data_IF_833970124813
#
_entry.id   IF_833970124813
#
_cell.length_a   1.000
_cell.length_b   1.000
_cell.length_c   1.000
_cell.angle_alpha   90.00
_cell.angle_beta   90.00
_cell.angle_gamma   90.00
#
_symmetry.space_group_name_H-M   'P 1'
#
loop_
_entity.id
_entity.type
_entity.pdbx_description
1 polymer ?
#
# COMPACT_ATOMS: atom_id res chain seq x y z
N UNK A 1 4.09 1.44 17.72
CA UNK A 1 3.73 0.88 15.95
C UNK A 1 2.38 0.53 15.95
N UNK A 2 1.72 1.14 15.41
CA UNK A 2 -0.04 0.70 15.19
C UNK A 2 -0.14 0.28 13.74
N UNK A 3 -0.50 -0.43 13.44
CA UNK A 3 -0.37 -0.63 11.46
C UNK A 3 -1.94 -0.01 10.97
N UNK A 4 -1.13 0.59 9.84
CA UNK A 4 -1.99 1.92 9.34
C UNK A 4 -3.54 1.48 8.89
N UNK A 5 -3.96 0.34 9.52
CA UNK A 5 -5.32 -0.12 8.89
C UNK A 5 -5.35 -0.48 7.23
N UNK A 6 -3.91 -0.96 6.83
CA UNK A 6 -3.63 -1.05 5.23
C UNK A 6 -4.13 -2.57 5.03
N UNK A 7 -4.54 -3.24 6.23
CA UNK A 7 -5.08 -4.73 5.86
C UNK A 7 -6.49 -4.14 5.46
N UNK A 8 -6.88 -3.68 6.05
CA UNK A 8 -8.58 -3.26 5.52
C UNK A 8 -9.01 -2.81 4.04
N UNK A 9 -7.96 -2.10 4.05
CA UNK A 9 -7.86 -1.37 2.72
C UNK A 9 -7.78 -1.82 1.38
N UNK A 10 -6.07 -2.62 1.73
CA UNK A 10 -6.21 -3.64 1.03
C UNK A 10 -7.13 -5.29 0.35
N UNK A 11 -7.22 -5.64 1.47
CA UNK A 11 -8.81 -6.54 1.57
C UNK A 11 -9.87 -6.29 0.58
N UNK A 12 -10.08 -5.23 0.83
CA UNK A 12 -11.43 -4.03 -0.04
C UNK A 12 -11.22 -3.88 -0.86
N UNK A 13 -9.62 -3.20 -1.48
CA UNK A 13 -9.24 -3.42 -2.48
C UNK A 13 -8.77 -4.65 -3.58
N UNK A 14 -8.67 -5.57 -3.11
CA UNK A 14 -8.81 -7.35 -3.60
C UNK A 14 -10.24 -7.46 -3.76
N UNK A 15 -11.10 -7.65 -3.07
CA UNK A 15 -12.72 -7.93 -2.93
C UNK A 15 -13.35 -6.99 -4.40
N UNK A 16 -13.07 -5.51 -4.41
CA UNK A 16 -13.54 -4.85 -5.51
C UNK A 16 -12.90 -5.31 -6.93
N UNK A 17 -11.46 -5.10 -6.97
CA UNK A 17 -10.58 -5.86 -8.08
C UNK A 17 -11.12 -7.51 -8.50
N UNK A 18 -11.29 -8.31 -7.68
CA UNK A 18 -11.94 -9.74 -7.97
C UNK A 18 -13.38 -9.80 -8.89
N UNK A 19 -14.06 -8.62 -8.66
CA UNK A 19 -15.52 -8.46 -8.83
C UNK A 19 -15.51 -7.53 -10.32
N UNK A 20 -14.27 -6.99 -10.77
CA UNK A 20 -14.30 -6.54 -12.14
C UNK A 20 -13.17 -6.96 -12.81
N UNK A 21 -12.47 -7.99 -12.63
CA UNK A 21 -11.47 -8.63 -13.63
C UNK A 21 -12.23 -9.55 -14.63
N UNK A 22 -11.58 -8.85 -15.54
CA UNK A 22 -11.80 -9.64 -16.65
C UNK A 22 -11.16 -10.68 -17.56
N UNK A 23 -9.89 -11.19 -17.26
CA UNK A 23 -8.93 -11.97 -17.13
C UNK A 23 -9.00 -13.36 -16.88
N UNK A 24 -8.34 -14.03 -17.13
CA UNK A 24 -8.09 -15.91 -16.83
C UNK A 24 -8.55 -15.98 -15.41
N UNK A 25 -8.95 -16.65 -14.50
CA UNK A 25 -9.30 -16.69 -13.16
C UNK A 25 -8.07 -17.35 -12.44
N UNK A 26 -6.37 -17.71 -13.13
CA UNK A 26 -5.40 -17.98 -12.64
C UNK A 26 -4.87 -16.64 -12.32
N UNK A 27 -5.18 -15.11 -13.10
CA UNK A 27 -4.87 -13.94 -12.96
C UNK A 27 -5.42 -12.95 -11.84
N UNK A 28 -7.23 -13.31 -12.03
CA UNK A 28 -8.22 -12.87 -11.53
C UNK A 28 -8.08 -13.23 -9.98
N UNK A 29 -8.02 -14.50 -9.75
CA UNK A 29 -8.38 -14.85 -7.79
C UNK A 29 -7.00 -15.89 -7.96
N UNK A 30 -6.12 -15.41 -7.78
CA UNK A 30 -4.39 -15.98 -7.64
C UNK A 30 -4.56 -16.48 -6.11
N UNK A 31 -4.11 -17.66 -5.49
CA UNK A 31 -4.10 -17.66 -4.08
C UNK A 31 -3.71 -16.57 -2.94
N UNK A 32 -2.62 -15.47 -3.36
CA UNK A 32 -2.88 -14.47 -2.95
C UNK A 32 -3.15 -13.21 -2.99
N UNK A 33 -4.19 -12.97 -3.96
CA UNK A 33 -4.99 -12.63 -3.62
C UNK A 33 -6.65 -12.74 -3.24
N UNK A 34 -6.50 -13.99 -2.14
CA UNK A 34 -7.78 -14.17 -1.63
C UNK A 34 -8.09 -13.48 -0.46
N UNK A 35 -9.24 -13.40 -0.05
CA UNK A 35 -9.89 -12.50 1.15
C UNK A 35 -9.53 -13.82 2.18
N UNK A 36 -8.83 -13.10 3.33
CA UNK A 36 -8.61 -13.84 4.72
C UNK A 36 -9.85 -13.59 5.66
N UNK A 37 -10.91 -13.76 6.04
CA UNK A 37 -11.42 -13.74 6.85
C UNK A 37 -11.24 -13.43 8.04
N UNK A 38 -11.59 -12.04 7.96
CA UNK A 38 -11.25 -11.61 10.03
C UNK A 38 -12.83 -11.18 10.54
N UNK A 39 -12.59 -10.91 11.79
CA UNK A 39 -13.65 -10.66 12.42
C UNK A 39 -13.28 -8.47 12.81
N UNK A 40 -13.63 -8.32 12.14
CA UNK A 40 -13.52 -6.82 12.95
C UNK A 40 -14.22 -6.29 13.46
N UNK A 41 -14.18 -5.55 14.45
CA UNK A 41 -14.81 -5.22 15.31
C UNK A 41 -15.49 -3.68 15.39
N UNK A 42 -14.59 -3.14 14.17
CA UNK A 42 -15.43 -2.11 13.13
C UNK A 42 -15.11 -1.91 12.23
N UNK A 43 -15.41 -3.10 11.62
CA UNK A 43 -15.15 -3.26 9.81
C UNK A 43 -14.85 -1.87 8.99
N UNK A 44 -15.52 -0.98 8.92
CA UNK A 44 -15.27 0.73 8.38
C UNK A 44 -13.81 1.40 8.65
N UNK A 45 -13.49 1.63 10.20
CA UNK A 45 -12.79 2.19 10.96
C UNK A 45 -11.93 1.77 11.47
N UNK A 46 -10.42 1.92 11.05
CA UNK A 46 -9.25 1.73 11.76
C UNK A 46 -9.08 1.68 12.71
N UNK A 47 -8.57 1.41 13.90
CA UNK A 47 -8.62 1.85 15.21
C UNK A 47 -7.34 0.08 16.43
N UNK A 48 -7.27 0.59 16.77
CA UNK A 48 -5.87 0.35 17.83
C UNK A 48 -6.21 -1.25 18.33
N UNK A 49 -7.48 -1.42 18.40
CA UNK A 49 -8.24 -2.77 18.97
C UNK A 49 -7.68 -3.93 17.68
N UNK A 50 -8.56 -3.61 16.87
CA UNK A 50 -8.58 -4.39 15.10
C UNK A 50 -7.07 -4.98 14.47
N UNK A 51 -6.22 -3.34 15.02
CA UNK A 51 -4.87 -3.26 14.58
C UNK A 51 -3.73 -4.43 15.47
N UNK A 52 -4.17 -4.60 16.86
CA UNK A 52 -3.84 -5.35 17.74
C UNK A 52 -3.89 -6.97 17.87
N UNK A 53 -5.03 -6.86 17.52
CA UNK A 53 -5.48 -8.21 17.29
C UNK A 53 -5.09 -8.98 16.39
N UNK A 54 -5.04 -8.20 15.28
CA UNK A 54 -4.05 -8.40 13.96
C UNK A 54 -3.00 -8.81 13.96
N UNK A 55 -2.36 -8.02 14.47
CA UNK A 55 -0.42 -8.38 14.48
C UNK A 55 -0.70 -9.42 15.76
N UNK A 56 -1.08 -9.48 16.54
CA UNK A 56 -1.12 -10.76 17.63
C UNK A 56 -1.48 -12.17 16.79
N UNK A 57 -2.49 -11.92 15.90
CA UNK A 57 -2.43 -13.21 15.18
C UNK A 57 -1.58 -13.41 13.95
N UNK A 58 -0.83 -12.48 13.79
CA UNK A 58 0.13 -12.81 12.76
C UNK A 58 1.53 -13.15 13.73
N UNK A 59 2.30 -12.43 14.97
CA UNK A 59 2.84 -13.54 15.48
C UNK A 59 2.69 -14.86 15.91
N UNK A 60 1.03 -15.10 16.71
CA UNK A 60 0.71 -15.94 16.99
C UNK A 60 1.43 -17.12 15.57
N UNK A 61 0.32 -16.90 14.65
CA UNK A 61 0.40 -17.58 13.50
C UNK A 61 1.89 -17.87 13.12
N UNK A 62 2.46 -16.83 13.25
CA UNK A 62 4.21 -17.20 12.36
C UNK A 62 4.96 -18.23 13.53
N UNK A 63 4.78 -17.84 14.75
CA UNK A 63 5.28 -18.39 15.68
C UNK A 63 5.05 -20.34 15.93
N UNK A 64 3.84 -20.41 15.75
CA UNK A 64 3.39 -21.70 15.61
C UNK A 64 3.57 -22.42 14.54
N UNK A 65 4.73 -23.77 14.25
CA UNK A 65 5.86 -24.15 12.94
C UNK A 65 4.69 -24.97 11.96
N UNK A 66 3.41 -24.49 12.19
CA UNK A 66 2.67 -24.73 10.70
C UNK A 66 2.46 -23.61 9.61
N UNK A 67 3.37 -23.39 8.52
CA UNK A 67 2.96 -22.36 7.41
C UNK A 67 1.90 -22.58 6.47
N UNK A 68 0.89 -23.13 7.14
CA UNK A 68 -0.41 -23.81 6.60
C UNK A 68 -1.66 -23.08 7.42
N UNK A 69 -1.23 -22.29 8.51
CA UNK A 69 -2.58 -21.53 8.97
C UNK A 69 -2.74 -20.23 8.58
N UNK A 70 -1.84 -19.30 8.33
CA UNK A 70 -1.80 -18.08 7.99
C UNK A 70 -1.09 -17.93 6.61
N UNK A 71 -1.88 -17.85 5.66
CA UNK A 71 -1.37 -17.64 4.13
C UNK A 71 -0.11 -16.66 3.98
N UNK A 72 0.96 -17.15 4.64
CA UNK A 72 2.01 -16.33 4.31
C UNK A 72 2.19 -15.48 2.70
N UNK A 73 1.58 -16.15 1.70
CA UNK A 73 1.38 -16.16 0.51
C UNK A 73 0.32 -14.96 0.35
N UNK A 74 -0.43 -14.42 1.40
CA UNK A 74 -1.85 -13.53 1.18
C UNK A 74 -1.06 -12.18 1.27
N UNK A 75 -1.72 -11.64 -0.01
CA UNK A 75 -1.49 -10.30 0.16
C UNK A 75 -1.60 -9.25 0.93
N UNK A 76 -2.71 -9.37 1.73
CA UNK A 76 -3.23 -8.15 3.00
C UNK A 76 -2.87 -8.48 4.29
N UNK A 77 -2.44 -9.87 4.45
CA UNK A 77 -1.29 -10.05 5.89
C UNK A 77 -0.10 -9.77 5.48
N UNK A 78 0.28 -9.75 4.46
CA UNK A 78 2.01 -9.10 3.94
C UNK A 78 2.20 -7.57 4.02
N UNK A 79 1.25 -6.84 3.58
CA UNK A 79 0.93 -5.46 3.40
C UNK A 79 1.22 -5.43 5.13
N UNK A 80 0.28 -5.95 6.16
CA UNK A 80 0.36 -5.40 7.58
C UNK A 80 2.10 -5.94 7.71
N UNK A 81 2.69 -6.87 7.52
CA UNK A 81 3.82 -7.47 8.06
C UNK A 81 4.61 -6.59 7.64
N UNK A 82 4.73 -5.77 6.56
CA UNK A 82 5.74 -4.67 6.28
C UNK A 82 5.90 -3.73 7.58
N UNK A 83 5.06 -3.66 8.80
CA UNK A 83 5.57 -2.45 9.54
C UNK A 83 6.16 -3.35 10.87
N UNK A 84 5.64 -4.46 11.09
CA UNK A 84 5.91 -5.54 12.22
C UNK A 84 6.96 -6.40 12.08
N UNK A 85 7.07 -6.64 10.74
CA UNK A 85 8.40 -7.44 10.44
C UNK A 85 9.98 -7.24 10.87
N UNK A 86 10.50 -7.87 11.98
CA UNK A 86 12.04 -6.86 12.35
C UNK A 86 12.88 -6.75 11.28
N UNK A 87 13.02 -7.56 10.25
CA UNK A 87 13.55 -7.49 9.05
C UNK A 87 13.12 -6.23 8.38
N UNK A 88 12.07 -6.04 8.34
CA UNK A 88 12.07 -4.19 8.01
C UNK A 88 11.57 -3.14 8.75
N UNK A 89 11.55 -3.41 10.16
CA UNK A 89 11.67 -2.17 10.75
C UNK A 89 12.81 -1.05 10.90
N UNK A 90 13.98 -1.76 10.17
CA UNK A 90 15.02 -0.71 10.05
C UNK A 90 14.45 0.49 9.00
N UNK A 91 13.55 0.14 8.67
CA UNK A 91 12.84 1.15 7.23
C UNK A 91 12.30 2.41 7.82
N UNK A 92 11.79 2.14 9.04
CA UNK A 92 11.38 3.14 10.51
C UNK A 92 12.59 4.07 10.75
N UNK A 93 13.78 3.62 10.79
CA UNK A 93 14.40 4.20 11.29
C UNK A 93 16.14 4.95 10.58
N UNK A 94 16.20 4.10 9.34
CA UNK A 94 16.79 4.52 8.28
C UNK A 94 16.44 5.44 6.99
N UNK A 95 17.41 6.24 6.78
CA UNK A 95 16.97 7.25 5.66
C UNK A 95 16.27 6.64 4.40
N UNK A 96 17.51 5.34 3.88
CA UNK A 96 16.75 5.00 3.00
C UNK A 96 15.73 3.55 3.14
N UNK A 97 15.47 4.13 4.32
CA UNK A 97 14.19 3.39 4.63
C UNK A 97 12.74 3.44 4.60
N UNK A 98 12.82 4.81 4.61
CA UNK A 98 12.43 6.35 4.51
C UNK A 98 10.79 6.00 3.13
N UNK A 99 11.27 5.60 2.08
CA UNK A 99 10.76 5.36 0.85
C UNK A 99 9.57 4.47 0.94
N UNK A 100 9.95 3.47 2.05
CA UNK A 100 8.93 2.31 2.21
C UNK A 100 7.42 2.47 2.53
N UNK A 101 7.61 4.27 3.46
CA UNK A 101 6.68 4.69 3.71
C UNK A 101 5.97 5.92 2.88
N UNK A 102 6.70 5.93 1.81
CA UNK A 102 6.27 7.15 1.16
C UNK A 102 6.70 8.39 1.92
N UNK A 103 7.58 8.23 2.32
CA UNK A 103 8.48 9.90 3.18
C UNK A 103 9.98 9.81 2.74
N UNK A 104 10.37 11.07 2.99
CA UNK A 104 11.38 12.06 2.81
C UNK A 104 12.60 11.64 3.53
N UNK A 105 13.50 11.11 3.51
CA UNK A 105 15.12 11.21 4.02
C UNK A 105 15.57 13.09 4.37
N UNK A 106 16.02 13.19 5.65
CA UNK A 106 16.24 14.58 6.09
C UNK A 106 16.60 15.67 5.05
N UNK A 107 17.89 14.46 4.26
CA UNK A 107 18.58 15.01 3.57
C UNK A 107 18.07 15.21 1.76
N UNK A 108 17.01 15.00 1.71
CA UNK A 108 16.28 14.99 0.10
C UNK A 108 15.01 16.05 0.06
N UNK A 109 15.22 16.84 -0.99
CA UNK A 109 14.35 17.42 -1.42
C UNK A 109 12.63 16.53 -1.20
N UNK A 110 11.23 17.42 -1.23
CA UNK A 110 10.28 16.34 -1.40
C UNK A 110 10.12 15.81 -2.82
N UNK A 111 10.79 16.86 -3.98
CA UNK A 111 10.48 16.17 -5.49
C UNK A 111 11.36 14.93 -5.62
N UNK A 112 12.53 15.45 -4.95
CA UNK A 112 13.75 13.71 -4.97
C UNK A 112 12.95 12.64 -4.03
N UNK A 113 11.95 12.44 -2.91
CA UNK A 113 11.72 11.93 -2.11
C UNK A 113 10.73 10.93 -2.96
N UNK A 114 9.78 11.98 -3.63
CA UNK A 114 8.61 11.83 -4.72
C UNK A 114 8.76 10.60 -5.40
N UNK A 115 9.76 10.99 -6.50
CA UNK A 115 10.47 10.40 -7.52
C UNK A 115 11.30 8.91 -6.63
N UNK A 116 12.18 9.06 -5.82
CA UNK A 116 12.27 7.98 -5.21
C UNK A 116 11.33 7.05 -4.37
N UNK A 117 10.03 7.21 -4.15
CA UNK A 117 9.23 6.59 -3.97
C UNK A 117 8.23 6.14 -4.89
N UNK A 118 7.89 6.99 -5.96
CA UNK A 118 7.59 6.33 -7.09
C UNK A 118 8.51 5.46 -7.75
N UNK A 119 9.20 5.82 -7.85
CA UNK A 119 10.57 4.30 -8.17
C UNK A 119 10.54 3.13 -7.20
N UNK A 120 10.60 3.01 -6.03
CA UNK A 120 10.23 2.52 -5.44
C UNK A 120 9.10 1.22 -5.72
N UNK A 121 7.56 2.10 -5.96
CA UNK A 121 6.72 1.25 -6.04
C UNK A 121 6.35 0.65 -7.42
N UNK A 122 7.19 1.11 -8.39
CA UNK A 122 7.29 0.38 -10.03
C UNK A 122 8.55 -0.30 -9.83
N UNK A 123 9.44 -0.49 -9.29
CA UNK A 123 10.62 -1.50 -9.29
C UNK A 123 10.14 -2.75 -8.50
N UNK A 124 9.35 -2.50 -7.59
CA UNK A 124 9.16 -3.62 -6.67
C UNK A 124 7.61 -4.30 -7.60
N UNK A 125 6.81 -3.02 -8.06
CA UNK A 125 5.68 -4.03 -8.83
C UNK A 125 6.12 -4.62 -10.11
N UNK A 126 7.53 -4.35 -11.01
CA UNK A 126 8.58 -5.05 -11.94
C UNK A 126 8.75 -6.39 -11.50
N UNK A 127 9.02 -6.32 -10.45
CA UNK A 127 9.60 -7.34 -9.55
C UNK A 127 8.82 -8.27 -9.51
N UNK A 128 7.67 -8.01 -8.90
CA UNK A 128 6.39 -9.08 -8.78
C UNK A 128 5.48 -9.59 -10.05
N UNK A 129 5.62 -8.81 -10.98
CA UNK A 129 5.44 -9.08 -12.27
C UNK A 129 6.37 -10.21 -12.67
N UNK A 130 7.70 -10.38 -12.72
CA UNK A 130 8.43 -10.86 -13.16
C UNK A 130 8.18 -12.32 -12.66
N UNK A 131 8.08 -12.03 -10.67
CA UNK A 131 8.07 -13.15 -9.99
C UNK A 131 6.88 -14.03 -10.36
N UNK A 132 5.88 -13.84 -10.60
CA UNK A 132 4.42 -14.02 -10.92
C UNK A 132 4.19 -15.14 -12.23
N UNK A 133 4.67 -14.59 -13.53
CA UNK A 133 4.44 -14.87 -14.45
C UNK A 133 5.16 -16.36 -14.46
N UNK A 134 6.48 -16.39 -13.74
CA UNK A 134 7.16 -17.50 -13.71
C UNK A 134 6.64 -18.62 -12.62
N UNK A 135 5.67 -18.18 -11.95
CA UNK A 135 4.93 -18.81 -10.81
C UNK A 135 3.95 -19.74 -11.71
N UNK A 136 3.24 -18.90 -12.31
CA UNK A 136 1.96 -19.34 -13.64
C UNK A 136 2.59 -20.14 -14.60
N UNK A 137 3.80 -19.96 -14.87
CA UNK A 137 4.30 -20.91 -15.97
C UNK A 137 4.80 -22.40 -14.97
N UNK A 138 5.07 -22.55 -14.03
CA UNK A 138 5.67 -23.47 -13.23
C UNK A 138 4.79 -24.56 -12.33
N UNK A 139 3.60 -24.70 -12.66
CA UNK A 139 2.67 -25.54 -12.32
C UNK A 139 2.62 -25.89 -11.05
N UNK A 140 3.74 -26.26 -10.32
CA UNK A 140 4.03 -26.72 -8.99
C UNK A 140 4.03 -26.73 -7.86
N UNK A 141 3.60 -27.42 -6.85
CA UNK A 141 3.41 -26.32 -5.10
C UNK A 141 4.88 -26.29 -4.46
N UNK A 142 6.33 -26.37 -5.34
CA UNK A 142 7.30 -26.53 -4.42
C UNK A 142 7.94 -25.38 -4.70
N UNK A 143 7.56 -24.67 -5.23
CA UNK A 143 8.05 -22.80 -5.28
C UNK A 143 7.52 -22.35 -4.38
N UNK A 144 7.19 -22.60 -3.08
CA UNK A 144 7.05 -21.98 -2.25
C UNK A 144 8.09 -20.49 -1.78
N UNK A 145 9.06 -20.61 -2.40
CA UNK A 145 9.88 -19.14 -1.87
C UNK A 145 9.47 -18.05 -2.70
N UNK A 146 9.47 -18.58 -4.10
CA UNK A 146 9.17 -17.67 -4.76
C UNK A 146 7.89 -17.12 -4.95
N UNK A 147 7.01 -17.76 -4.50
CA UNK A 147 5.45 -17.11 -3.98
C UNK A 147 6.15 -16.43 -3.45
N UNK A 148 6.33 -16.38 -2.13
CA UNK A 148 6.62 -15.57 -0.82
C UNK A 148 7.15 -13.96 -1.29
N UNK A 149 8.20 -14.68 -1.93
CA UNK A 149 8.99 -13.34 -2.93
C UNK A 149 8.17 -12.42 -3.45
N UNK A 150 7.13 -13.07 -4.73
CA UNK A 150 6.38 -12.51 -5.01
C UNK A 150 5.52 -11.42 -4.49
N UNK A 151 5.02 -11.81 -3.25
CA UNK A 151 4.02 -11.41 -2.90
C UNK A 151 4.43 -10.19 -1.76
N UNK A 152 5.75 -10.47 -1.09
CA UNK A 152 6.57 -9.63 -0.73
C UNK A 152 7.20 -7.90 -1.66
N UNK A 153 7.19 -8.59 -2.37
CA UNK A 153 7.51 -7.07 -3.77
C UNK A 153 6.00 -6.27 -4.01
N UNK A 154 4.79 -7.11 -4.34
CA UNK A 154 3.52 -6.48 -4.31
C UNK A 154 3.45 -6.01 -2.68
N UNK A 155 3.33 -6.70 -1.26
CA UNK A 155 3.08 -5.98 -0.64
C UNK A 155 3.83 -4.75 -0.33
N UNK A 156 5.43 -4.85 -0.34
CA UNK A 156 5.98 -3.44 -0.16
C UNK A 156 5.58 -2.30 -1.52
N UNK A 157 5.35 -2.62 -2.50
CA UNK A 157 4.58 -1.59 -3.33
C UNK A 157 3.00 -0.97 -3.11
N UNK A 158 2.47 -1.72 -2.41
CA UNK A 158 0.96 -1.62 -2.18
C UNK A 158 1.10 -0.67 -1.27
N UNK A 159 1.77 -1.02 -0.07
CA UNK A 159 2.23 -0.45 1.47
C UNK A 159 2.89 1.35 0.94
N UNK A 160 3.65 1.23 0.29
CA UNK A 160 4.13 2.58 -0.06
C UNK A 160 3.21 3.67 -0.48
N UNK A 161 2.20 2.62 -1.26
CA UNK A 161 1.45 3.41 -2.20
C UNK A 161 0.29 4.11 -1.71
N UNK A 162 0.00 3.08 -0.46
CA UNK A 162 -1.90 3.25 0.79
C UNK A 162 -0.98 4.59 1.43
N UNK A 163 0.26 4.50 1.80
CA UNK A 163 0.98 5.82 2.46
C UNK A 163 0.79 6.70 2.22
N UNK A 164 1.08 6.77 0.37
CA UNK A 164 1.19 8.16 -0.38
C UNK A 164 -0.21 8.86 -0.20
N UNK A 165 -1.76 8.30 0.81
CA UNK A 165 -2.33 8.84 1.23
C UNK A 165 -2.70 9.00 2.27
N UNK A 166 -2.13 9.01 2.91
CA UNK A 166 -2.03 9.15 4.53
C UNK A 166 -1.62 10.70 4.97
N UNK A 167 -2.33 11.45 5.59
CA UNK A 167 -1.90 12.63 6.27
C UNK A 167 -0.78 13.01 6.76
N UNK A 168 -0.41 11.87 7.58
CA UNK A 168 0.39 12.05 8.23
C UNK A 168 1.85 11.86 7.36
N UNK A 169 1.97 11.48 6.27
CA UNK A 169 3.27 10.93 5.40
C UNK A 169 3.55 12.18 4.22
N UNK A 170 2.01 12.54 4.23
CA UNK A 170 1.52 13.32 2.74
C UNK A 170 1.16 14.85 2.74
N UNK A 171 1.25 16.06 2.59
CA UNK A 171 0.31 16.75 2.22
C UNK A 171 0.54 16.95 0.44
N UNK A 172 -1.04 16.74 0.34
CA UNK A 172 -1.90 17.04 -1.16
C UNK A 172 -1.96 18.58 -1.57
N UNK A 173 -2.38 18.69 -2.33
CA UNK A 173 -2.51 20.72 -2.77
C UNK A 173 -4.00 20.04 -3.12
N UNK A 174 -4.65 20.89 -1.90
CA UNK A 174 -6.00 21.16 -2.38
C UNK A 174 -6.31 22.35 -3.07
N UNK A 175 -7.59 22.18 -4.00
CA UNK A 175 -7.89 23.46 -4.99
C UNK A 175 -8.39 24.42 -3.80
N UNK A 176 -7.66 25.51 -3.87
CA UNK A 176 -8.04 27.00 -3.47
C UNK A 176 -8.95 26.74 -1.96
N UNK A 177 -9.00 27.92 -1.16
CA UNK A 177 -8.62 28.92 -0.93
C UNK A 177 -8.33 29.35 0.34
N UNK A 178 -6.91 30.41 1.03
CA UNK A 178 -6.87 31.62 2.28
C UNK A 178 -7.62 30.37 3.02
N UNK A 179 -6.84 30.08 4.00
CA UNK A 179 -7.15 30.15 5.44
C UNK A 179 -5.79 29.30 6.48
N UNK A 180 -5.32 30.28 7.29
CA UNK A 180 -4.33 29.88 8.52
C UNK A 180 -5.28 28.27 9.34
N UNK A 181 -4.73 27.11 9.82
CA UNK A 181 -4.90 26.81 10.73
C UNK A 181 -6.46 25.92 11.13
N UNK A 182 -6.44 24.72 11.81
CA UNK A 182 -6.10 23.07 11.70
C UNK A 182 -7.16 22.93 10.23
N UNK A 183 -6.78 22.14 9.45
CA UNK A 183 -7.69 21.30 8.65
C UNK A 183 -8.67 20.31 9.34
N UNK A 184 -9.70 20.25 9.47
CA UNK A 184 -10.63 19.66 9.65
C UNK A 184 -10.76 19.08 8.21
N UNK A 185 -11.00 17.31 8.51
CA UNK A 185 -10.88 16.88 7.34
C UNK A 185 -12.56 16.78 6.60
N UNK A 186 -13.35 17.95 6.41
CA UNK A 186 -14.05 18.56 5.73
C UNK A 186 -14.26 19.13 4.22
N UNK A 187 -12.65 18.13 3.76
CA UNK A 187 -12.38 18.04 2.49
C UNK A 187 -13.55 17.39 1.42
N UNK A 188 -14.20 17.56 1.58
CA UNK A 188 -15.40 17.37 0.41
C UNK A 188 -14.41 17.25 -0.82
N UNK A 189 -14.21 15.84 -1.01
CA UNK A 189 -13.71 15.41 -2.35
C UNK A 189 -15.36 15.53 -3.03
N UNK A 190 -15.54 16.52 -3.71
CA UNK A 190 -16.99 16.98 -4.59
C UNK A 190 -16.49 15.63 -5.91
N UNK A 191 -15.48 15.35 -6.42
CA UNK A 191 -15.48 14.59 -7.54
C UNK A 191 -14.58 13.36 -7.22
N UNK A 192 -14.61 12.51 -6.76
CA UNK A 192 -13.79 11.09 -6.66
C UNK A 192 -12.77 10.78 -7.47
N UNK A 193 -12.99 11.48 -8.71
CA UNK A 193 -12.48 11.16 -9.91
C UNK A 193 -11.19 12.37 -10.04
N UNK A 194 -11.19 13.79 -8.85
CA UNK A 194 -9.78 14.34 -8.64
C UNK A 194 -8.85 13.88 -7.48
N UNK A 195 -8.07 13.07 -7.85
CA UNK A 195 -7.04 13.25 -6.77
C UNK A 195 -5.84 14.40 -6.50
N UNK A 196 -5.96 14.80 -5.53
CA UNK A 196 -5.16 16.56 -5.67
C UNK A 196 -3.89 15.78 -5.44
N UNK A 197 -3.00 16.70 -5.97
CA UNK A 197 -1.22 16.36 -6.19
C UNK A 197 -0.67 16.42 -5.01
N UNK A 198 0.06 15.57 -5.06
CA UNK A 198 1.55 15.78 -3.72
C UNK A 198 2.40 16.66 -4.04
N UNK A 199 2.00 17.79 -2.43
CA UNK A 199 3.17 18.70 -2.58
C UNK A 199 4.01 19.00 -1.63
N UNK A 200 4.18 17.82 -1.03
CA UNK A 200 5.39 18.03 0.64
C UNK A 200 5.06 16.29 0.79
N UNK A 201 6.38 15.52 1.01
CA UNK A 201 6.69 14.21 1.49
C UNK A 201 7.52 14.70 3.12
N UNK A 202 6.68 14.28 4.46
CA UNK A 202 7.11 14.97 5.45
C UNK A 202 8.58 14.04 5.93
N UNK A 203 9.69 14.20 6.68
CA UNK A 203 10.69 13.96 7.23
C UNK A 203 10.02 12.84 8.01
N UNK A 204 10.21 11.49 8.29
CA UNK A 204 9.66 10.50 9.10
C UNK A 204 10.50 10.74 10.34
N UNK A 205 11.68 10.87 10.78
CA UNK A 205 12.59 10.75 11.52
C UNK A 205 11.92 12.17 12.70
N UNK A 206 10.89 13.16 11.79
CA UNK A 206 10.30 14.47 12.61
C UNK A 206 9.20 13.77 12.79
N UNK A 207 8.94 12.80 12.75
CA UNK A 207 7.10 12.27 13.00
C UNK A 207 7.37 11.45 14.49
N UNK A 208 6.44 11.60 15.23
CA UNK A 208 6.55 10.95 16.94
C UNK A 208 6.28 9.31 16.82
N UNK A 209 7.37 8.92 16.79
CA UNK A 209 7.68 7.59 16.65
C UNK A 209 7.08 6.49 17.25
N UNK A 210 6.80 7.28 18.78
CA UNK A 210 6.03 6.62 19.49
C UNK A 210 4.10 7.25 19.60
N UNK A 211 3.84 8.18 18.68
CA UNK A 211 2.79 8.70 18.70
C UNK A 211 2.26 8.56 17.54
N UNK A 212 2.41 7.80 16.60
CA UNK A 212 1.35 7.47 15.57
C UNK A 212 0.03 8.25 15.66
N UNK A 213 -0.35 9.36 15.58
CA UNK A 213 -1.33 10.34 15.87
C UNK A 213 -3.03 9.48 15.67
N UNK A 214 -3.93 9.72 16.08
CA UNK A 214 -5.19 9.32 15.66
C UNK A 214 -5.62 9.53 14.23
N UNK A 215 -4.55 10.02 13.00
CA UNK A 215 -4.65 10.94 12.05
C UNK A 215 -4.04 9.48 10.91
N UNK A 216 -2.86 8.47 11.51
CA UNK A 216 -2.87 7.20 10.81
C UNK A 216 -3.66 6.64 10.49
N UNK A 217 -5.09 6.46 11.77
CA UNK A 217 -6.25 5.67 11.54
C UNK A 217 -6.96 6.23 11.15
N UNK A 218 -6.63 7.66 10.57
CA UNK A 218 -7.59 8.28 9.52
C UNK A 218 -7.69 8.01 7.84
N UNK A 219 -6.37 8.03 7.63
CA UNK A 219 -6.12 7.40 6.22
C UNK A 219 -6.44 5.68 6.32
N UNK A 220 -6.25 4.95 7.05
CA UNK A 220 -6.30 3.79 7.33
C UNK A 220 -7.40 3.52 7.29
N UNK A 221 -9.05 4.43 7.29
CA UNK A 221 -10.29 3.90 7.34
C UNK A 221 -10.81 3.95 6.26
N UNK A 222 -12.08 2.87 6.56
CA UNK A 222 -12.83 2.88 4.94
C UNK A 222 -13.61 3.84 4.89
N UNK A 223 -13.95 4.23 6.17
CA UNK A 223 -15.05 5.45 6.35
C UNK A 223 -14.84 7.05 6.01
N UNK A 224 -13.25 7.14 5.30
CA UNK A 224 -12.63 8.28 5.15
C UNK A 224 -12.54 8.68 3.47
N UNK A 225 -12.22 10.17 3.21
CA UNK A 225 -12.48 10.15 1.58
C UNK A 225 -10.85 9.57 1.31
N UNK A 226 -9.90 9.79 2.37
CA UNK A 226 -8.28 9.26 1.50
C UNK A 226 -8.49 8.00 1.91
N UNK A 227 -8.86 7.35 2.88
CA UNK A 227 -9.11 6.11 2.78
C UNK A 227 -9.62 5.00 1.29
N UNK A 228 -10.51 5.69 1.30
CA UNK A 228 -11.44 5.35 -0.09
C UNK A 228 -10.56 5.55 -1.56
N UNK A 229 -9.93 6.76 -1.76
CA UNK A 229 -9.07 7.02 -2.31
C UNK A 229 -7.68 6.12 -2.45
N UNK A 230 -7.56 5.59 -1.60
CA UNK A 230 -6.17 4.46 -1.38
C UNK A 230 -6.64 3.51 -2.25
N UNK A 231 -7.64 3.00 -1.74
CA UNK A 231 -8.54 1.46 -2.07
C UNK A 231 -8.47 1.75 -3.57
N UNK A 232 -9.18 2.41 -4.43
CA UNK A 232 -9.11 3.01 -5.39
C UNK A 232 -8.12 3.14 -6.07
N UNK A 233 -7.16 3.76 -5.95
CA UNK A 233 -5.38 4.01 -6.31
C UNK A 233 -5.13 2.11 -6.04
N UNK A 234 -5.40 1.74 -5.21
CA UNK A 234 -4.73 0.29 -4.80
C UNK A 234 -5.31 -1.06 -5.86
N UNK A 235 -6.79 -0.37 -6.11
CA UNK A 235 -7.71 -1.65 -7.53
C UNK A 235 -6.83 -1.07 -8.73
N UNK A 236 -6.58 0.26 -8.94
CA UNK A 236 -6.17 0.59 -10.05
C UNK A 236 -5.07 -0.14 -10.38
N UNK A 237 -3.76 0.04 -9.60
CA UNK A 237 -2.43 -0.23 -9.33
C UNK A 237 -2.30 -1.83 -9.88
N UNK A 238 -3.48 -2.44 -8.35
CA UNK A 238 -3.51 -3.95 -8.98
C UNK A 238 -3.69 -4.68 -10.01
N UNK A 239 -4.59 -3.91 -10.90
CA UNK A 239 -4.93 -4.03 -12.00
C UNK A 239 -4.26 -3.92 -13.56
N UNK A 240 -3.36 -2.96 -13.19
CA UNK A 240 -2.08 -2.26 -14.20
C UNK A 240 -0.92 -4.26 -13.87
N UNK A 241 -0.90 -4.16 -12.88
CA UNK A 241 -0.18 -5.37 -12.39
C UNK A 241 -0.61 -6.62 -12.99
N UNK A 242 -2.14 -7.04 -12.82
CA UNK A 242 -2.79 -7.98 -13.05
C UNK A 242 -2.64 -7.80 -15.12
N UNK A 243 -2.53 -6.96 -15.59
CA UNK A 243 -2.79 -6.50 -16.72
C UNK A 243 -1.13 -7.15 -17.42
N UNK A 244 -0.06 -6.13 -16.81
CA UNK A 244 1.53 -6.46 -17.36
C UNK A 244 1.65 -8.41 -17.06
N UNK A 245 1.42 -8.86 -16.10
CA UNK A 245 1.85 -9.89 -15.89
C UNK A 245 0.59 -10.64 -16.88
N UNK A 246 -0.25 -10.42 -17.87
CA UNK A 246 -1.04 -11.39 -18.83
C UNK A 246 -0.69 -11.04 -20.02
N UNK A 247 0.64 -10.03 -20.39
CA UNK A 247 1.36 -9.92 -21.50
C UNK A 247 2.87 -10.50 -21.87
N UNK A 248 3.24 -10.40 -23.08
CA UNK A 248 4.13 -10.93 -23.35
C UNK A 248 5.53 -10.08 -22.40
N UNK A 249 5.72 -9.25 -22.28
CA UNK A 249 6.14 -7.55 -21.96
C UNK A 249 6.66 -7.61 -20.31
N UNK A 250 7.48 -7.90 -20.27
CA UNK A 250 7.85 -7.77 -18.85
C UNK A 250 7.35 -6.25 -18.27
N UNK A 251 7.31 -4.87 -19.09
CA UNK A 251 6.74 -3.57 -19.03
C UNK A 251 5.66 -3.38 -17.90
N UNK A 252 5.06 -2.63 -16.74
CA UNK A 252 4.06 -2.28 -16.06
C UNK A 252 3.79 -1.25 -17.28
N UNK A 253 2.86 -1.90 -17.72
CA UNK A 253 2.15 -0.92 -18.89
C UNK A 253 1.04 -0.33 -18.16
N UNK A 254 1.12 0.80 -18.12
CA UNK A 254 0.09 1.80 -17.68
C UNK A 254 0.75 2.82 -16.66
N UNK A 255 1.95 2.36 -16.14
CA UNK A 255 2.28 2.91 -15.46
C UNK A 255 2.30 4.57 -15.20
N UNK A 256 3.07 4.96 -16.30
CA UNK A 256 2.98 6.64 -16.10
C UNK A 256 1.25 7.15 -15.94
N UNK A 257 0.67 6.82 -16.81
CA UNK A 257 -1.27 7.07 -16.58
C UNK A 257 -1.23 6.89 -15.21
N UNK A 258 -0.92 5.63 -14.74
CA UNK A 258 -1.26 5.85 -13.08
C UNK A 258 -0.75 6.61 -12.16
N UNK A 259 0.68 7.00 -12.44
CA UNK A 259 1.66 7.85 -11.70
C UNK A 259 0.67 9.13 -12.11
N UNK A 260 0.36 9.78 -13.04
CA UNK A 260 0.05 10.82 -13.38
C UNK A 260 -1.69 11.12 -12.79
N UNK A 261 -2.26 10.16 -12.40
CA UNK A 261 -3.58 10.29 -11.84
C UNK A 261 -3.15 9.64 -10.21
N UNK A 262 -2.81 9.65 -10.04
CA UNK A 262 -3.06 9.13 -8.47
C UNK A 262 -2.18 9.59 -7.49
N UNK A 263 -0.81 9.58 -8.44
CA UNK A 263 0.31 10.04 -7.54
C UNK A 263 0.90 11.39 -8.04
N UNK A 264 0.43 12.16 -9.12
CA UNK A 264 0.48 13.66 -9.35
C UNK A 264 0.74 14.58 -8.13
N UNK A 265 2.34 15.00 -8.70
CA UNK A 265 3.24 16.22 -7.69
C UNK A 265 3.12 17.47 -8.87
N UNK A 266 2.53 18.59 -6.99
CA UNK A 266 2.18 19.76 -7.65
C UNK A 266 3.53 20.61 -7.90
N UNK A 267 4.13 20.51 -7.31
CA UNK A 267 6.05 21.07 -7.20
C UNK A 267 6.05 20.95 -8.92
N UNK A 268 6.38 22.22 -9.95
CA UNK A 268 7.12 22.46 -10.85
C UNK A 268 8.52 22.77 -10.62
N UNK A 269 8.77 21.84 -11.47
CA UNK A 269 10.22 21.70 -11.73
C UNK A 269 10.82 23.44 -11.54
N UNK A 270 11.74 23.46 -10.17
CA UNK A 270 12.88 24.42 -9.87
C UNK A 270 13.87 23.96 -11.14
#
# INVERSE_FOLDING_TARGET
MRCDGHIKLTSEAIRRLQLNCKHMAEICDPPMLRPVPRNWHKPRVSNGFDNNLTAWQWFVGSGSHKPDVFDRGNLANQVMAVDLNAATRWTHDHPLGQRYHFMRAPSETSYQAYQNACRFIEENARAWVYAFKKVLLMKSPQHHPMRLDAVNKLALAVHCLQDSFSPSHVRRAFVTSALNFPVSLDVQLSNPNQVPPIRELFVYANQNHDHHAEDDYASGSLNNPFGELAVEATVAFLTICQQSAAQPSMALTGWESFKQKWLATAEIEQ
#
